data_IF_607603670411
#
_entry.id   IF_607603670411
#
_cell.length_a   1.000
_cell.length_b   1.000
_cell.length_c   1.000
_cell.angle_alpha   90.00
_cell.angle_beta   90.00
_cell.angle_gamma   90.00
#
_symmetry.space_group_name_H-M   'P 1'
#
loop_
_entity.id
_entity.type
_entity.pdbx_description
1 polymer ?
#
# COMPACT_ATOMS: atom_id res chain seq x y z
N UNK A 1 -4.87 3.23 15.34
CA UNK A 1 -5.60 3.61 14.03
C UNK A 1 -5.41 2.27 13.62
N UNK A 2 -6.25 1.60 12.83
CA UNK A 2 -6.27 0.70 11.78
C UNK A 2 -5.28 1.50 10.52
N UNK A 3 -4.62 0.91 10.06
CA UNK A 3 -3.45 1.45 8.61
C UNK A 3 -3.94 0.64 7.80
N UNK A 4 -4.41 0.51 6.47
CA UNK A 4 -4.02 -0.11 5.44
C UNK A 4 -2.39 0.86 4.59
N UNK A 5 -1.12 -0.26 4.19
CA UNK A 5 0.03 0.38 3.84
C UNK A 5 -0.56 -0.05 2.74
N UNK A 6 -0.20 0.85 1.28
CA UNK A 6 -0.58 0.65 0.01
C UNK A 6 1.22 0.73 -0.56
N UNK A 7 1.62 0.06 -1.13
CA UNK A 7 3.04 0.26 -2.00
C UNK A 7 3.08 -0.52 -3.41
N UNK A 8 4.04 0.17 -4.17
CA UNK A 8 4.45 -1.32 -5.58
C UNK A 8 4.75 -3.08 -5.29
N UNK A 9 4.48 -3.83 -5.36
CA UNK A 9 4.92 -5.04 -5.78
C UNK A 9 5.07 -5.75 -6.70
N UNK A 10 3.92 -5.77 -7.64
CA UNK A 10 4.38 -6.36 -9.37
C UNK A 10 4.44 -5.49 -10.06
N UNK A 11 4.67 -4.07 -9.98
CA UNK A 11 4.98 -3.14 -10.32
C UNK A 11 6.68 -2.57 -10.38
N UNK A 12 7.40 -3.50 -9.42
CA UNK A 12 8.53 -3.54 -8.45
C UNK A 12 8.52 -2.65 -7.59
N UNK A 13 9.81 -3.40 -6.93
CA UNK A 13 10.16 -2.90 -5.22
C UNK A 13 11.25 -2.30 -5.06
N UNK A 14 11.53 -1.46 -5.94
CA UNK A 14 12.79 -0.51 -5.95
C UNK A 14 12.96 0.14 -4.45
N UNK A 15 11.76 0.28 -4.33
CA UNK A 15 11.69 1.42 -3.17
C UNK A 15 11.45 0.63 -1.94
N UNK A 16 11.65 -0.83 -1.57
CA UNK A 16 11.33 -1.89 -0.57
C UNK A 16 11.82 -1.74 0.47
N UNK A 17 13.16 -0.58 0.45
CA UNK A 17 13.92 0.16 1.81
C UNK A 17 13.05 0.85 2.67
N UNK A 18 12.24 1.53 1.92
CA UNK A 18 11.39 2.96 2.35
C UNK A 18 10.34 2.26 2.58
N UNK A 19 9.44 1.46 1.85
CA UNK A 19 8.52 1.00 2.41
C UNK A 19 9.04 -0.15 3.96
N UNK A 20 9.72 -0.43 4.29
CA UNK A 20 10.05 -1.15 5.28
C UNK A 20 9.99 -0.03 6.62
N UNK A 21 11.14 1.31 6.32
CA UNK A 21 11.09 2.07 7.11
C UNK A 21 9.63 2.74 7.64
N UNK A 22 8.99 2.87 6.59
CA UNK A 22 7.31 3.78 7.16
C UNK A 22 6.51 2.97 7.92
N UNK A 23 6.49 1.21 7.63
CA UNK A 23 5.59 0.64 8.18
C UNK A 23 6.61 0.18 9.83
N UNK A 24 7.55 0.11 9.62
CA UNK A 24 8.01 0.21 11.20
C UNK A 24 7.88 1.67 11.99
N UNK A 25 7.87 2.75 11.04
CA UNK A 25 7.55 4.02 11.92
C UNK A 25 6.28 3.86 12.51
N UNK A 26 5.24 3.54 11.41
CA UNK A 26 4.02 3.76 11.68
C UNK A 26 3.47 2.78 13.16
N UNK A 27 4.27 1.93 13.29
CA UNK A 27 4.04 0.89 14.38
C UNK A 27 5.04 1.02 15.35
N UNK A 28 5.96 1.91 15.11
CA UNK A 28 6.66 2.85 16.53
C UNK A 28 5.70 3.47 17.30
N UNK A 29 4.77 4.05 16.70
CA UNK A 29 3.69 5.27 16.70
C UNK A 29 2.78 3.94 17.66
N UNK A 30 1.94 2.73 17.82
CA UNK A 30 1.06 2.38 18.12
C UNK A 30 0.03 2.17 16.75
N UNK A 31 0.35 2.35 16.12
CA UNK A 31 -0.33 1.97 14.87
C UNK A 31 -0.90 0.19 13.95
N UNK A 32 -1.90 -0.29 13.86
CA UNK A 32 -2.21 -1.50 13.68
C UNK A 32 -1.73 -1.38 12.06
N UNK A 33 -0.28 -1.96 11.42
CA UNK A 33 -0.79 -1.78 9.91
C UNK A 33 -0.86 -3.43 9.04
N UNK A 34 -2.24 -3.28 8.95
CA UNK A 34 -2.28 -4.49 8.08
C UNK A 34 -2.32 -5.15 6.79
N UNK A 35 -1.39 -4.34 6.12
CA UNK A 35 -1.37 -5.51 4.89
C UNK A 35 0.40 -4.96 5.32
N UNK A 36 1.05 -5.34 6.45
CA UNK A 36 2.60 -5.14 6.82
C UNK A 36 3.15 -5.90 6.05
N UNK A 37 2.90 -7.40 5.97
CA UNK A 37 3.57 -8.30 5.11
C UNK A 37 4.01 -7.58 3.99
N UNK A 38 3.57 -7.27 3.21
CA UNK A 38 4.11 -6.19 1.76
C UNK A 38 5.39 -5.74 1.81
N UNK A 39 6.00 -5.69 2.94
CA UNK A 39 7.68 -5.61 2.97
C UNK A 39 8.36 -6.53 3.11
N UNK A 40 8.24 -7.66 3.58
CA UNK A 40 8.64 -8.67 3.32
C UNK A 40 9.59 -9.01 1.84
N UNK A 41 10.76 -9.56 1.91
CA UNK A 41 11.66 -9.50 1.23
C UNK A 41 11.39 -11.20 0.41
N UNK A 42 11.06 -11.68 0.58
CA UNK A 42 10.24 -13.00 0.07
C UNK A 42 8.95 -13.33 0.02
N UNK A 43 7.94 -11.86 -0.44
CA UNK A 43 6.33 -12.11 -0.50
C UNK A 43 6.36 -12.97 -1.66
N UNK A 44 7.24 -13.20 -2.91
CA UNK A 44 6.60 -13.87 -4.10
C UNK A 44 6.57 -14.86 -3.76
N UNK A 45 7.69 -15.93 -2.75
CA UNK A 45 7.15 -17.08 -2.40
C UNK A 45 6.07 -17.47 -2.00
N UNK A 46 5.14 -16.33 -1.02
CA UNK A 46 4.05 -16.42 -1.07
C UNK A 46 2.79 -16.41 -1.99
N UNK A 47 3.06 -15.20 -2.21
CA UNK A 47 1.74 -14.81 -3.54
C UNK A 47 2.09 -15.90 -4.96
N UNK A 48 2.91 -15.83 -5.15
CA UNK A 48 2.36 -17.22 -6.38
C UNK A 48 1.77 -18.71 -5.85
N UNK A 49 1.57 -19.01 -4.73
CA UNK A 49 0.44 -19.60 -4.43
C UNK A 49 -0.89 -19.34 -4.04
N UNK A 50 -1.20 -18.10 -4.18
CA UNK A 50 -2.36 -17.52 -3.55
C UNK A 50 -2.99 -16.98 -5.07
N UNK A 51 -4.53 -18.04 -5.35
CA UNK A 51 -5.13 -17.19 -6.11
C UNK A 51 -5.37 -15.99 -6.33
N UNK A 52 -5.71 -15.08 -7.20
CA UNK A 52 -5.95 -13.43 -7.87
C UNK A 52 -6.92 -13.12 -7.15
N UNK A 53 -8.56 -13.93 -7.14
CA UNK A 53 -9.58 -13.44 -6.31
C UNK A 53 -9.38 -13.79 -4.39
N UNK A 54 -8.25 -14.65 -4.00
CA UNK A 54 -8.19 -14.52 -2.40
C UNK A 54 -7.35 -13.14 -2.13
N UNK A 55 -6.28 -12.86 -2.99
CA UNK A 55 -5.58 -11.89 -2.90
C UNK A 55 -6.83 -10.54 -2.44
N UNK A 56 -7.49 -10.31 -3.78
CA UNK A 56 -8.11 -9.36 -4.04
C UNK A 56 -9.40 -9.44 -2.97
N UNK A 57 -10.27 -10.40 -2.52
CA UNK A 57 -10.99 -10.51 -1.54
C UNK A 57 -10.54 -10.06 0.28
N UNK A 58 -9.13 -10.56 0.27
CA UNK A 58 -8.33 -10.26 1.56
C UNK A 58 -8.30 -8.70 1.48
N UNK A 59 -7.37 -8.34 0.62
CA UNK A 59 -7.43 -6.29 0.62
C UNK A 59 -8.03 -5.76 0.24
N UNK A 60 -9.46 -5.86 -0.15
CA UNK A 60 -11.15 -5.14 -0.19
C UNK A 60 -11.43 -5.54 1.15
N UNK A 61 -11.16 -6.44 2.37
CA UNK A 61 -11.54 -6.51 3.64
C UNK A 61 -10.79 -5.64 4.56
N UNK A 62 -9.24 -5.53 4.12
CA UNK A 62 -8.46 -4.67 5.00
C UNK A 62 -8.59 -3.35 4.58
N UNK A 63 -8.75 -3.04 3.36
CA UNK A 63 -9.62 -1.45 3.44
C UNK A 63 -10.84 -1.07 3.30
N UNK A 64 -11.86 -1.85 4.13
CA UNK A 64 -13.06 -1.51 4.55
C UNK A 64 -12.78 -1.61 6.26
N UNK A 65 -11.88 -1.97 7.11
CA UNK A 65 -11.69 -2.82 7.92
C UNK A 65 -10.74 -0.81 8.25
N UNK A 66 -10.17 -0.64 7.72
CA UNK A 66 -8.81 0.46 7.91
C UNK A 66 -9.55 1.72 8.28
N UNK A 67 -8.86 2.97 9.15
CA UNK A 67 -9.46 3.76 8.97
C UNK A 67 -8.54 5.25 8.20
N UNK A 68 -7.51 4.81 7.72
CA UNK A 68 -6.57 5.13 6.51
C UNK A 68 -5.68 4.62 6.08
N UNK A 69 -5.57 5.50 4.52
CA UNK A 69 -4.69 4.70 4.06
C UNK A 69 -2.99 5.76 3.61
N UNK A 70 -2.40 4.92 3.60
CA UNK A 70 -0.89 5.34 3.41
C UNK A 70 -0.42 4.36 2.64
N UNK A 71 -0.14 5.58 1.56
CA UNK A 71 0.32 5.11 0.17
C UNK A 71 1.90 5.58 -0.27
N UNK A 72 2.67 4.49 -0.47
CA UNK A 72 4.33 4.71 -1.00
C UNK A 72 3.87 5.03 -2.44
N UNK A 73 4.08 5.98 -3.30
CA UNK A 73 3.55 5.94 -4.83
C UNK A 73 4.72 6.41 -5.63
N UNK A 74 5.81 6.39 -4.83
CA UNK A 74 7.21 6.43 -6.60
C UNK A 74 7.53 5.72 -7.17
N UNK A 75 7.03 4.42 -7.21
CA UNK A 75 7.23 3.13 -8.41
C UNK A 75 5.78 3.23 -8.40
N UNK A 76 5.04 3.40 -10.22
CA UNK A 76 3.56 3.49 -10.62
C UNK A 76 3.18 2.13 -10.71
N UNK A 77 2.32 1.57 -10.13
CA UNK A 77 1.76 0.44 -9.78
C UNK A 77 0.13 0.58 -9.70
N UNK A 78 -0.60 -0.44 -10.33
CA UNK A 78 -2.12 -0.56 -10.97
C UNK A 78 -2.54 -0.72 -9.37
N UNK A 79 -2.15 -1.54 -8.89
CA UNK A 79 -2.72 -2.22 -7.29
C UNK A 79 -2.94 -0.86 -6.39
N UNK A 80 -1.84 -0.45 -6.38
CA UNK A 80 -1.49 1.11 -5.83
C UNK A 80 -2.59 1.86 -5.80
N UNK A 81 -2.84 1.97 -7.44
CA UNK A 81 -4.01 3.34 -7.87
C UNK A 81 -5.40 2.78 -7.63
N UNK A 82 -5.36 1.35 -7.80
CA UNK A 82 -7.22 0.96 -7.38
C UNK A 82 -7.20 1.04 -5.85
N UNK A 83 -6.25 0.37 -4.87
CA UNK A 83 -6.43 0.55 -3.33
C UNK A 83 -6.87 2.24 -3.28
N UNK A 84 -5.86 3.02 -3.83
CA UNK A 84 -6.24 4.81 -3.38
C UNK A 84 -7.71 5.36 -4.20
N UNK A 85 -8.24 4.68 -5.09
CA UNK A 85 -8.99 5.23 -5.52
C UNK A 85 -10.32 4.75 -4.64
N UNK A 86 -10.50 2.84 -4.52
CA UNK A 86 -11.51 2.75 -3.89
C UNK A 86 -11.22 3.49 -1.99
N UNK A 87 -9.96 3.30 -1.15
CA UNK A 87 -10.47 4.55 -0.59
C UNK A 87 -11.22 5.65 -0.35
N UNK A 88 -10.96 6.33 -1.52
CA UNK A 88 -11.24 7.73 -1.64
C UNK A 88 -12.79 7.62 -1.85
N UNK A 89 -13.21 6.57 -2.87
CA UNK A 89 -14.98 6.60 -3.08
C UNK A 89 -15.33 6.08 -1.27
N UNK A 90 -14.63 5.35 -0.61
CA UNK A 90 -15.33 5.19 1.17
C UNK A 90 -14.91 5.97 1.65
N UNK A 91 -14.36 7.79 1.33
CA UNK A 91 -13.61 8.85 1.93
C UNK A 91 -13.02 8.56 2.88
N UNK A 92 -12.25 7.78 2.89
CA UNK A 92 -11.04 7.46 3.51
C UNK A 92 -10.29 8.15 3.72
N UNK A 93 -9.34 8.71 4.72
CA UNK A 93 -8.35 10.01 4.40
C UNK A 93 -6.88 8.98 3.78
N UNK A 94 -6.59 9.56 2.76
CA UNK A 94 -5.20 8.47 2.09
C UNK A 94 -4.05 9.98 2.27
N UNK A 95 -3.24 9.02 2.73
CA UNK A 95 -1.93 10.04 2.84
C UNK A 95 -0.90 9.37 1.31
N UNK A 96 -0.47 10.18 0.64
CA UNK A 96 0.29 9.58 -0.75
C UNK A 96 1.59 9.94 -0.31
N UNK A 97 2.73 9.46 -0.19
CA UNK A 97 4.20 10.24 -0.06
C UNK A 97 5.13 9.23 -1.28
N UNK A 98 5.89 10.17 -1.35
CA UNK A 98 7.09 10.22 -3.25
C UNK A 98 8.02 10.66 -2.58
N UNK A 99 9.17 9.98 -3.79
CA UNK A 99 10.72 10.79 -3.56
C UNK A 99 10.55 11.82 -4.30
N UNK A 100 10.78 12.90 -3.65
CA UNK A 100 11.04 14.50 -4.88
C UNK A 100 11.88 14.25 -6.18
N UNK A 101 11.22 15.02 -7.08
CA UNK A 101 11.81 15.20 -8.37
C UNK A 101 11.21 13.71 -9.31
N UNK A 102 10.52 13.10 -8.79
CA UNK A 102 9.71 12.06 -10.06
C UNK A 102 8.39 12.23 -10.49
N UNK A 103 8.37 12.12 -11.46
CA UNK A 103 7.16 12.41 -12.29
C UNK A 103 5.80 11.57 -11.68
N UNK A 104 5.29 12.02 -10.76
CA UNK A 104 3.86 11.24 -10.49
C UNK A 104 2.48 11.37 -11.01
N UNK A 105 2.34 10.63 -11.53
CA UNK A 105 0.45 10.21 -12.25
C UNK A 105 -0.44 11.28 -11.57
N UNK A 106 -0.64 12.22 -12.91
CA UNK A 106 -2.23 13.16 -12.12
C UNK A 106 -2.94 13.10 -11.93
N UNK A 107 -3.21 11.95 -12.23
CA UNK A 107 -4.43 11.22 -11.45
C UNK A 107 -4.22 11.03 -9.76
N UNK A 108 -3.46 11.30 -9.26
CA UNK A 108 -2.90 10.76 -8.07
C UNK A 108 -2.63 12.60 -7.22
N UNK A 109 -2.22 13.42 -8.12
CA UNK A 109 -1.50 14.44 -7.31
C UNK A 109 -2.66 15.83 -7.95
N UNK A 110 -4.04 15.40 -8.20
CA UNK A 110 -5.33 16.65 -8.31
C UNK A 110 -6.05 15.41 -7.34
#
# INVERSE_FOLDING_TARGET
>A
MKIYFSASIAGGRKYLSIYKKIVAHLKSQGHEVLSEHIVREDIFSDEEKWAPRRVFEQDIKWLDECEVVVAEVSNPSLGVGYEICYALSKKLPVLCAYETGLFISKMITG
#
